data_IF_211758123261
#
_entry.id   IF_211758123261
#
_cell.length_a   1.000
_cell.length_b   1.000
_cell.length_c   1.000
_cell.angle_alpha   90.00
_cell.angle_beta   90.00
_cell.angle_gamma   90.00
#
_symmetry.space_group_name_H-M   'P 1'
#
loop_
_entity.id
_entity.type
_entity.pdbx_description
1 polymer ?
#
# COMPACT_ATOMS: atom_id res chain seq x y z
N UNK A 1 -13.12 -9.28 15.85
CA UNK A 1 -12.00 -9.27 15.03
C UNK A 1 -11.62 -8.46 13.95
N UNK A 2 -10.18 -7.93 13.96
CA UNK A 2 -9.43 -6.47 13.65
C UNK A 2 -9.84 -7.04 12.26
N UNK A 3 -10.16 -6.06 11.06
CA UNK A 3 -10.96 -6.31 9.82
C UNK A 3 -10.06 -6.83 8.69
N UNK A 4 -8.66 -6.69 8.78
CA UNK A 4 -7.47 -7.35 8.44
C UNK A 4 -7.57 -8.81 8.88
N UNK A 5 -7.93 -9.25 9.68
CA UNK A 5 -8.15 -10.92 9.96
C UNK A 5 -9.65 -11.27 9.37
N UNK A 6 -10.56 -10.76 9.58
CA UNK A 6 -11.66 -10.70 8.95
C UNK A 6 -11.76 -11.05 7.49
N UNK A 7 -11.03 -10.43 6.68
CA UNK A 7 -10.69 -10.46 5.24
C UNK A 7 -10.20 -11.43 4.85
N UNK A 8 -9.35 -12.09 5.94
CA UNK A 8 -8.32 -13.15 5.55
C UNK A 8 -8.24 -14.32 5.35
N UNK A 9 -9.34 -14.41 6.91
CA UNK A 9 -10.00 -15.40 7.31
C UNK A 9 -11.17 -15.52 6.24
N UNK A 10 -11.81 -14.80 5.45
CA UNK A 10 -12.81 -14.70 4.46
C UNK A 10 -12.11 -15.33 3.04
N UNK A 11 -11.00 -14.62 2.96
CA UNK A 11 -10.63 -15.42 1.57
C UNK A 11 -9.82 -16.90 1.61
N UNK A 12 -9.37 -17.29 2.96
CA UNK A 12 -9.33 -18.79 3.08
C UNK A 12 -10.31 -19.80 2.62
N UNK A 13 -11.27 -18.91 3.08
CA UNK A 13 -12.31 -20.12 3.33
C UNK A 13 -13.00 -20.15 1.74
N UNK A 14 -13.00 -18.96 0.83
CA UNK A 14 -13.31 -18.59 0.07
C UNK A 14 -12.46 -19.84 -1.30
N UNK A 15 -10.99 -19.57 -0.98
CA UNK A 15 -10.12 -20.74 -1.40
C UNK A 15 -10.56 -21.76 -1.20
N UNK A 16 -10.75 -22.39 -0.20
CA UNK A 16 -11.22 -24.00 0.30
C UNK A 16 -12.65 -24.54 -0.55
N UNK A 17 -13.50 -23.79 -0.09
CA UNK A 17 -14.78 -23.97 -1.09
C UNK A 17 -15.55 -23.24 -2.86
N UNK A 18 -14.80 -22.38 -3.02
CA UNK A 18 -15.26 -22.20 -4.31
C UNK A 18 -15.41 -23.00 -5.19
N UNK A 19 -14.85 -24.24 -5.29
CA UNK A 19 -15.35 -25.02 -6.49
C UNK A 19 -16.58 -25.71 -6.20
N UNK A 20 -16.54 -25.76 -4.61
CA UNK A 20 -18.14 -26.64 -4.51
C UNK A 20 -19.13 -25.12 -4.49
N UNK A 21 -18.97 -23.80 -4.81
CA UNK A 21 -20.14 -23.18 -4.78
C UNK A 21 -20.41 -23.23 -6.21
N UNK A 22 -21.53 -23.62 -6.52
CA UNK A 22 -22.15 -23.92 -8.33
C UNK A 22 -23.27 -23.10 -8.62
N UNK A 23 -23.44 -22.48 -7.40
CA UNK A 23 -24.75 -20.95 -7.87
C UNK A 23 -24.43 -19.72 -7.37
N UNK A 24 -25.20 -19.06 -8.03
CA UNK A 24 -25.44 -17.78 -7.63
C UNK A 24 -25.40 -17.66 -6.12
N UNK A 25 -26.35 -18.54 -5.76
CA UNK A 25 -27.13 -18.07 -4.01
C UNK A 25 -26.00 -18.70 -2.90
N UNK A 26 -25.37 -19.77 -4.21
CA UNK A 26 -24.06 -20.53 -2.86
C UNK A 26 -23.12 -19.61 -2.83
N UNK A 27 -23.03 -18.56 -3.40
CA UNK A 27 -22.02 -18.21 -3.87
C UNK A 27 -22.33 -16.58 -2.68
N UNK A 28 -23.59 -15.82 -2.99
CA UNK A 28 -23.98 -15.22 -2.00
C UNK A 28 -24.19 -15.44 -0.34
N UNK A 29 -24.70 -16.72 -0.21
CA UNK A 29 -24.60 -17.19 1.42
C UNK A 29 -23.34 -17.19 1.97
N UNK A 30 -22.46 -17.50 1.03
CA UNK A 30 -21.08 -18.97 1.38
C UNK A 30 -19.92 -17.40 1.50
N UNK A 31 -20.54 -16.57 0.96
CA UNK A 31 -19.22 -15.23 0.10
C UNK A 31 -19.64 -14.20 0.51
N UNK A 32 -20.51 -13.33 0.41
CA UNK A 32 -20.98 -11.96 -0.18
C UNK A 32 -21.71 -11.82 1.44
N UNK A 33 -22.56 -12.49 1.93
CA UNK A 33 -22.88 -12.17 3.22
C UNK A 33 -22.07 -12.23 4.32
N UNK A 34 -21.32 -12.93 4.23
CA UNK A 34 -20.18 -12.85 5.38
C UNK A 34 -19.10 -12.12 5.12
N UNK A 35 -18.96 -11.24 3.65
CA UNK A 35 -18.15 -10.03 3.81
C UNK A 35 -18.79 -8.88 4.15
N UNK A 36 -20.36 -8.60 3.82
CA UNK A 36 -20.47 -7.77 4.05
C UNK A 36 -21.02 -7.65 6.12
N UNK A 37 -20.80 -8.96 6.36
CA UNK A 37 -21.09 -8.54 7.87
C UNK A 37 -19.97 -8.73 8.71
N UNK A 38 -18.91 -9.43 8.18
CA UNK A 38 -17.96 -9.61 8.76
C UNK A 38 -16.21 -8.39 8.88
N UNK A 39 -16.63 -8.46 7.59
CA UNK A 39 -15.57 -7.40 6.34
C UNK A 39 -16.17 -5.81 6.49
N UNK A 40 -16.96 -5.49 6.27
CA UNK A 40 -17.80 -4.33 5.99
C UNK A 40 -18.38 -3.86 7.31
N UNK A 41 -18.74 -4.90 8.24
CA UNK A 41 -19.29 -4.93 9.02
C UNK A 41 -20.66 -4.34 9.70
N UNK A 42 -21.98 -4.65 8.58
CA UNK A 42 -23.42 -4.28 8.75
C UNK A 42 -23.70 -5.67 8.85
N UNK A 43 -24.60 -4.95 9.50
CA UNK A 43 -25.67 -6.52 10.10
C UNK A 43 -26.83 -6.96 9.18
N UNK A 44 -26.33 -8.09 8.83
CA UNK A 44 -27.42 -8.90 7.79
C UNK A 44 -28.43 -9.44 8.20
N UNK A 45 -28.87 -9.23 9.37
CA UNK A 45 -30.04 -9.60 10.31
C UNK A 45 -30.60 -8.30 9.97
N UNK A 46 -30.24 -7.10 10.67
CA UNK A 46 -30.96 -5.87 10.52
C UNK A 46 -31.92 -5.70 9.42
N UNK A 47 -32.69 -5.37 9.04
CA UNK A 47 -33.60 -5.44 7.82
C UNK A 47 -33.77 -3.72 7.34
N UNK A 48 -33.26 -3.28 8.61
CA UNK A 48 -33.08 -1.21 8.33
C UNK A 48 -31.65 -1.28 8.20
N UNK A 49 -30.92 -1.91 7.70
CA UNK A 49 -29.18 -1.35 7.73
C UNK A 49 -29.27 -2.47 6.09
N UNK A 50 -29.55 -3.83 6.56
CA UNK A 50 -28.75 -4.55 4.97
C UNK A 50 -30.02 -4.99 4.40
N UNK A 51 -30.71 -4.58 3.25
CA UNK A 51 -31.85 -5.31 2.72
C UNK A 51 -31.61 -5.88 1.48
N UNK A 52 -31.96 -7.46 1.61
CA UNK A 52 -31.28 -8.23 0.86
C UNK A 52 -32.71 -8.08 -0.06
N UNK A 53 -32.79 -8.80 -1.24
CA UNK A 53 -33.46 -8.78 -2.65
C UNK A 53 -34.26 -7.19 -2.85
N UNK A 54 -33.29 -6.20 -2.98
CA UNK A 54 -34.02 -4.95 -2.65
C UNK A 54 -34.63 -4.17 -4.02
N UNK A 55 -36.06 -3.78 -3.76
CA UNK A 55 -36.38 -3.22 -5.04
C UNK A 55 -36.79 -1.71 -5.28
N UNK A 56 -36.65 -1.01 -6.02
CA UNK A 56 -36.73 0.27 -6.27
C UNK A 56 -37.98 0.44 -6.80
N UNK A 57 -38.73 1.36 -6.19
CA UNK A 57 -40.21 2.11 -6.46
C UNK A 57 -40.31 2.56 -7.58
N UNK A 58 -39.66 2.52 -8.64
CA UNK A 58 -39.24 3.53 -10.12
C UNK A 58 -39.64 2.20 -11.18
N UNK A 59 -40.93 2.36 -11.75
CA UNK A 59 -41.55 1.72 -12.92
C UNK A 59 -40.90 1.46 -14.05
N UNK A 60 -39.83 1.26 -14.02
CA UNK A 60 -38.54 0.65 -15.19
C UNK A 60 -38.84 -1.01 -15.66
N UNK A 61 -39.18 -1.89 -14.91
CA UNK A 61 -39.50 -3.02 -14.75
C UNK A 61 -39.80 -3.76 -13.48
N UNK A 62 -41.19 -4.06 -13.68
CA UNK A 62 -41.94 -4.94 -12.53
C UNK A 62 -41.50 -6.14 -12.28
N UNK A 63 -40.33 -6.30 -10.79
CA UNK A 63 -40.20 -7.69 -10.59
C UNK A 63 -38.40 -7.68 -10.50
N UNK A 64 -37.82 -6.56 -11.01
CA UNK A 64 -36.18 -6.77 -10.59
C UNK A 64 -36.06 -6.60 -9.53
N UNK A 65 -34.71 -7.49 -9.04
CA UNK A 65 -34.17 -6.50 -7.56
C UNK A 65 -32.55 -6.86 -7.28
N UNK A 66 -32.23 -5.90 -6.58
CA UNK A 66 -31.01 -6.05 -6.62
C UNK A 66 -30.88 -6.96 -5.07
N UNK A 67 -29.27 -7.44 -5.16
CA UNK A 67 -29.36 -8.58 -3.97
C UNK A 67 -28.96 -8.15 -2.92
N UNK A 68 -28.48 -6.83 -2.64
CA UNK A 68 -28.52 -6.62 -1.09
C UNK A 68 -28.07 -5.00 -1.99
N UNK A 69 -29.21 -3.99 -0.73
CA UNK A 69 -29.04 -3.07 -0.45
C UNK A 69 -27.99 -2.39 1.48
N UNK A 70 -27.78 -1.78 1.38
CA UNK A 70 -27.03 -0.84 2.72
C UNK A 70 -27.54 0.34 3.19
N UNK A 71 -28.28 0.35 3.95
CA UNK A 71 -28.94 1.71 4.22
C UNK A 71 -28.28 2.28 5.43
N UNK A 72 -28.41 3.64 5.32
CA UNK A 72 -28.04 4.39 6.66
C UNK A 72 -29.02 5.43 6.44
N UNK A 73 -29.81 5.15 7.94
CA UNK A 73 -30.69 6.93 8.27
C UNK A 73 -31.87 6.13 7.16
N UNK A 74 -32.52 5.34 6.67
CA UNK A 74 -33.62 5.65 5.68
C UNK A 74 -33.14 5.19 4.24
N UNK A 75 -31.52 6.00 3.85
CA UNK A 75 -30.92 6.08 2.74
C UNK A 75 -30.56 5.06 2.24
N UNK A 76 -30.57 4.56 0.80
CA UNK A 76 -29.75 3.73 -0.21
C UNK A 76 -28.13 4.41 -0.09
N UNK A 77 -27.21 3.52 0.79
CA UNK A 77 -25.66 4.15 0.88
C UNK A 77 -25.06 3.38 -0.38
N UNK A 78 -25.02 1.81 -0.52
CA UNK A 78 -24.32 1.27 -1.36
C UNK A 78 -25.61 -0.25 -1.98
N UNK A 79 -24.97 -0.16 -3.41
CA UNK A 79 -26.24 -1.13 -3.75
C UNK A 79 -25.29 -2.36 -4.79
N UNK A 80 -25.82 -3.65 -4.21
CA UNK A 80 -24.58 -5.14 -4.39
C UNK A 80 -25.30 -5.64 -4.68
N UNK A 81 -24.54 -5.93 -6.13
CA UNK A 81 -24.95 -7.14 -7.02
C UNK A 81 -23.71 -8.63 -7.30
N UNK A 82 -24.52 -9.50 -6.80
CA UNK A 82 -23.34 -10.91 -6.72
C UNK A 82 -23.78 -11.35 -8.25
N UNK A 83 -22.74 -12.48 -8.34
CA UNK A 83 -22.80 -12.99 -9.64
C UNK A 83 -22.06 -14.35 -8.72
N UNK A 84 -22.16 -15.93 -9.61
CA UNK A 84 -21.93 -16.93 -9.36
C UNK A 84 -20.07 -16.76 -9.28
N UNK A 85 -19.24 -17.19 -8.10
CA UNK A 85 -18.34 -17.65 -8.40
C UNK A 85 -17.41 -17.92 -9.64
N UNK A 86 -16.60 -17.40 -10.26
CA UNK A 86 -15.72 -17.88 -11.63
C UNK A 86 -16.42 -17.01 -12.56
N UNK A 87 -17.66 -16.27 -12.30
CA UNK A 87 -18.19 -15.73 -13.21
C UNK A 87 -17.31 -14.11 -13.29
N UNK A 88 -16.64 -13.75 -14.94
CA UNK A 88 -16.38 -12.67 -14.73
C UNK A 88 -16.91 -11.96 -15.06
N UNK A 89 -16.76 -10.96 -14.04
CA UNK A 89 -17.40 -9.28 -13.77
C UNK A 89 -17.36 -8.21 -14.78
N UNK A 90 -18.47 -8.22 -15.79
CA UNK A 90 -18.49 -7.27 -16.55
C UNK A 90 -20.16 -6.42 -16.32
N UNK A 91 -20.04 -4.64 -16.89
CA UNK A 91 -21.17 -4.26 -16.95
C UNK A 91 -21.95 -4.35 -17.16
N UNK A 92 -21.67 -4.87 -18.58
CA UNK A 92 -22.60 -5.77 -19.87
C UNK A 92 -23.41 -7.17 -18.79
N UNK A 93 -22.82 -7.76 -17.86
CA UNK A 93 -24.06 -8.23 -17.21
C UNK A 93 -24.46 -8.16 -15.61
N UNK A 94 -24.21 -6.64 -15.36
CA UNK A 94 -24.24 -6.07 -14.44
C UNK A 94 -25.71 -5.46 -14.66
N UNK A 95 -26.25 -5.13 -15.76
CA UNK A 95 -27.40 -4.22 -16.01
C UNK A 95 -28.73 -3.80 -14.72
N UNK A 96 -28.92 -5.16 -14.15
CA UNK A 96 -29.92 -4.25 -12.94
C UNK A 96 -28.85 -3.44 -12.02
N UNK A 97 -27.71 -3.72 -11.67
CA UNK A 97 -26.70 -2.65 -10.61
C UNK A 97 -27.01 -1.28 -11.43
N UNK A 98 -26.63 -1.09 -12.61
CA UNK A 98 -26.58 0.18 -13.56
C UNK A 98 -28.11 0.61 -13.46
N UNK A 99 -29.42 -0.28 -13.76
CA UNK A 99 -30.79 0.68 -13.87
C UNK A 99 -30.89 0.80 -11.96
N UNK A 100 -30.40 0.28 -11.30
CA UNK A 100 -30.92 0.63 -9.98
C UNK A 100 -29.89 1.67 -9.42
N UNK A 101 -28.70 1.64 -9.57
CA UNK A 101 -27.71 3.18 -9.34
C UNK A 101 -28.65 4.05 -9.91
N UNK A 102 -28.91 4.24 -11.11
CA UNK A 102 -29.91 5.26 -11.71
C UNK A 102 -30.74 5.33 -11.47
N UNK A 103 -31.72 4.71 -10.29
CA UNK A 103 -33.13 5.51 -10.09
C UNK A 103 -32.94 5.47 -8.70
N UNK A 104 -31.90 4.68 -7.93
CA UNK A 104 -31.79 4.89 -6.76
C UNK A 104 -31.46 6.51 -6.14
N UNK A 105 -31.18 6.64 -4.91
CA UNK A 105 -30.16 7.74 -3.93
C UNK A 105 -28.99 6.74 -3.68
N UNK A 106 -28.53 5.70 -4.38
CA UNK A 106 -27.26 4.93 -3.90
C UNK A 106 -25.56 6.11 -4.37
N UNK A 107 -25.08 6.01 -3.78
CA UNK A 107 -23.62 6.73 -4.35
C UNK A 107 -22.62 5.86 -4.82
N UNK A 108 -22.54 4.66 -4.12
CA UNK A 108 -21.44 3.25 -4.51
C UNK A 108 -22.32 1.97 -4.76
N UNK A 109 -21.75 1.23 -5.83
CA UNK A 109 -22.42 0.13 -6.59
C UNK A 109 -21.27 -0.68 -6.57
N UNK A 110 -22.03 -2.20 -6.26
CA UNK A 110 -20.66 -3.32 -6.26
C UNK A 110 -20.97 -4.61 -6.81
N UNK A 111 -19.94 -4.66 -7.94
CA UNK A 111 -20.58 -5.59 -8.59
C UNK A 111 -19.26 -6.89 -8.44
N UNK A 112 -19.38 -8.22 -7.81
CA UNK A 112 -18.99 -9.67 -6.89
C UNK A 112 -19.13 -10.53 -7.83
N UNK A 113 -18.30 -11.56 -7.43
CA UNK A 113 -18.42 -12.93 -7.46
C UNK A 113 -17.94 -13.64 -6.62
N UNK A 114 -17.93 -13.06 -5.42
CA UNK A 114 -17.41 -13.32 -3.80
C UNK A 114 -15.74 -13.42 -4.40
N UNK A 115 -15.00 -13.69 -4.91
CA UNK A 115 -13.81 -13.72 -5.11
C UNK A 115 -13.21 -12.30 -5.43
N UNK A 116 -13.92 -11.66 -6.19
CA UNK A 116 -13.64 -9.95 -6.98
C UNK A 116 -14.72 -9.24 -6.35
N UNK A 117 -14.23 -8.17 -6.12
CA UNK A 117 -14.98 -6.94 -5.74
C UNK A 117 -14.47 -5.81 -6.86
N UNK A 118 -15.83 -5.23 -7.40
CA UNK A 118 -15.51 -3.64 -8.21
C UNK A 118 -16.44 -2.96 -7.24
N UNK A 119 -15.86 -1.62 -7.09
CA UNK A 119 -16.87 -0.63 -6.35
C UNK A 119 -16.52 0.79 -7.39
N UNK A 120 -17.72 0.99 -7.61
CA UNK A 120 -18.84 1.87 -8.35
C UNK A 120 -18.88 3.16 -7.74
N UNK A 121 -18.52 4.48 -8.75
CA UNK A 121 -19.01 5.88 -7.76
C UNK A 121 -20.22 6.21 -9.00
N UNK A 122 -20.81 7.48 -8.64
CA UNK A 122 -20.80 8.56 -10.15
C UNK A 122 -20.60 9.86 -9.99
N UNK A 123 -19.00 10.10 -9.74
CA UNK A 123 -17.97 10.96 -10.32
C UNK A 123 -18.24 11.49 -11.57
N UNK A 124 -18.25 10.69 -12.42
CA UNK A 124 -18.52 11.59 -13.60
C UNK A 124 -19.79 12.20 -14.00
N UNK A 125 -20.63 11.39 -13.50
CA UNK A 125 -21.81 12.76 -13.76
C UNK A 125 -23.28 12.23 -12.64
N UNK A 126 -23.43 12.72 -12.08
CA UNK A 126 -24.35 12.41 -11.00
C UNK A 126 -25.60 11.85 -11.13
N UNK A 127 -25.89 10.74 -10.27
CA UNK A 127 -26.35 9.49 -10.75
C UNK A 127 -26.14 8.61 -11.90
N UNK A 128 -25.43 8.48 -12.58
CA UNK A 128 -25.03 7.44 -13.41
C UNK A 128 -23.79 7.06 -13.07
N UNK A 129 -24.04 5.59 -12.88
CA UNK A 129 -22.83 4.83 -12.50
C UNK A 129 -21.77 4.79 -13.68
N UNK A 130 -20.40 4.90 -12.87
CA UNK A 130 -18.93 5.16 -13.62
C UNK A 130 -18.77 4.18 -14.25
N UNK A 131 -18.18 3.83 -15.96
CA UNK A 131 -18.07 2.99 -15.92
C UNK A 131 -16.60 1.99 -15.52
N UNK A 132 -16.21 2.50 -14.90
CA UNK A 132 -14.69 2.16 -14.48
C UNK A 132 -15.11 2.16 -12.63
N UNK A 133 -14.56 1.45 -12.50
CA UNK A 133 -14.73 1.40 -10.65
C UNK A 133 -13.71 2.25 -9.95
N UNK A 134 -13.62 2.88 -8.82
CA UNK A 134 -12.56 3.34 -8.59
C UNK A 134 -11.96 2.24 -7.22
N UNK A 135 -12.13 1.53 -7.24
CA UNK A 135 -11.87 0.07 -5.90
C UNK A 135 -12.14 -1.51 -6.58
N UNK A 136 -10.62 -1.82 -6.77
CA UNK A 136 -10.92 -3.50 -6.80
C UNK A 136 -10.38 -3.99 -5.96
N UNK A 137 -11.10 -5.23 -5.37
CA UNK A 137 -10.32 -6.54 -4.70
C UNK A 137 -10.38 -7.68 -5.35
N UNK A 138 -9.24 -8.31 -5.04
CA UNK A 138 -9.30 -9.85 -5.27
C UNK A 138 -8.82 -10.31 -4.27
N UNK A 139 -9.96 -11.44 -3.37
CA UNK A 139 -9.60 -11.62 -2.13
C UNK A 139 -8.50 -12.72 -1.93
N UNK A 140 -7.59 -13.43 -3.36
CA UNK A 140 -6.34 -14.19 -2.95
C UNK A 140 -5.19 -13.39 -3.01
N UNK A 141 -5.57 -12.50 -3.45
CA UNK A 141 -4.03 -11.12 -3.81
C UNK A 141 -4.62 -9.92 -3.33
N UNK A 142 -4.85 -9.51 -2.25
CA UNK A 142 -4.79 -8.28 -1.90
C UNK A 142 -4.03 -7.40 -1.79
N UNK A 143 -4.04 -6.40 -2.50
CA UNK A 143 -3.45 -5.34 -2.75
C UNK A 143 -3.32 -4.50 -1.15
N UNK A 144 -2.01 -4.48 -0.65
CA UNK A 144 -2.24 -3.57 0.71
C UNK A 144 -2.41 -2.44 0.57
N UNK A 145 -2.24 -1.34 -0.54
CA UNK A 145 -2.57 -0.19 -1.01
C UNK A 145 -4.08 -0.01 -1.07
N UNK A 146 -5.02 -0.72 -1.24
CA UNK A 146 -6.32 -1.03 -1.06
C UNK A 146 -6.94 -1.15 0.06
N UNK A 147 -6.09 -1.52 1.05
CA UNK A 147 -6.99 -1.98 2.53
C UNK A 147 -7.41 -1.04 3.09
N UNK A 148 -6.52 0.25 2.97
CA UNK A 148 -7.34 1.38 3.77
C UNK A 148 -8.56 2.09 3.40
N UNK A 149 -8.70 2.28 1.92
CA UNK A 149 -10.09 2.58 0.93
C UNK A 149 -10.70 1.31 1.17
N UNK A 150 -10.88 -0.02 0.78
CA UNK A 150 -11.65 -1.01 1.71
C UNK A 150 -12.38 -0.62 3.19
N UNK A 151 -11.50 0.26 3.67
CA UNK A 151 -11.73 0.31 5.29
C UNK A 151 -12.87 1.19 5.93
N UNK A 152 -12.43 2.44 4.66
CA UNK A 152 -13.67 3.54 4.77
C UNK A 152 -15.00 2.86 4.23
N UNK A 153 -15.19 1.77 3.67
CA UNK A 153 -16.33 1.31 2.89
C UNK A 153 -17.28 0.70 4.25
N UNK A 154 -16.10 0.39 5.52
CA UNK A 154 -16.91 -0.32 6.66
C UNK A 154 -17.98 0.40 7.68
N UNK A 155 -18.95 0.11 7.62
CA UNK A 155 -19.93 0.78 9.11
C UNK A 155 -19.26 1.71 10.10
N UNK A 156 -18.42 1.00 10.70
CA UNK A 156 -17.47 2.35 11.73
C UNK A 156 -16.73 3.13 11.46
N UNK A 157 -16.35 3.47 9.74
CA UNK A 157 -15.57 4.64 8.99
C UNK A 157 -16.46 5.10 8.12
N UNK A 158 -17.65 4.82 7.86
CA UNK A 158 -18.07 4.97 6.53
C UNK A 158 -18.80 6.47 6.80
N UNK A 159 -17.82 7.58 5.52
CA UNK A 159 -18.40 8.37 5.28
C UNK A 159 -18.19 8.98 4.24
N UNK A 160 -19.85 8.94 3.66
CA UNK A 160 -20.06 9.16 2.05
C UNK A 160 -18.76 10.11 1.21
N UNK A 161 -18.53 11.31 1.93
CA UNK A 161 -18.16 12.30 1.34
C UNK A 161 -16.49 12.03 1.07
N UNK A 162 -16.27 11.41 2.35
CA UNK A 162 -14.60 10.51 2.22
C UNK A 162 -14.66 9.70 1.43
N UNK A 163 -15.75 9.05 1.33
CA UNK A 163 -15.20 7.83 0.49
C UNK A 163 -15.45 8.54 -1.30
N UNK A 164 -16.11 9.32 -1.45
CA UNK A 164 -15.60 10.38 -3.02
C UNK A 164 -14.39 10.82 -3.26
N UNK A 165 -14.17 11.24 -2.61
CA UNK A 165 -12.87 11.96 -2.35
C UNK A 165 -11.74 11.07 -2.39
N UNK A 166 -11.78 10.19 -1.63
CA UNK A 166 -10.70 9.04 -2.25
C UNK A 166 -11.20 8.09 -3.66
N UNK A 167 -12.15 8.08 -3.95
CA UNK A 167 -12.77 7.91 -5.11
C UNK A 167 -11.84 8.26 -6.26
N UNK A 168 -12.46 9.67 -6.42
CA UNK A 168 -11.58 10.75 -7.36
C UNK A 168 -10.03 10.50 -7.38
N UNK A 169 -9.65 10.73 -6.13
CA UNK A 169 -8.09 9.83 -6.30
C UNK A 169 -7.58 8.71 -6.95
N UNK A 170 -8.80 7.91 -6.52
CA UNK A 170 -7.66 6.54 -6.84
C UNK A 170 -8.35 6.19 -8.30
N UNK A 171 -9.58 7.03 -9.12
CA UNK A 171 -9.78 7.20 -10.25
C UNK A 171 -8.60 7.34 -11.29
N UNK A 172 -7.96 8.56 -10.73
CA UNK A 172 -6.55 9.34 -11.33
C UNK A 172 -6.02 8.47 -11.34
N UNK A 173 -5.24 7.86 -9.92
CA UNK A 173 -3.73 7.31 -9.82
C UNK A 173 -4.16 5.97 -10.70
N UNK A 174 -5.31 5.08 -10.73
CA UNK A 174 -5.23 3.85 -11.91
C UNK A 174 -5.76 4.32 -13.10
N UNK A 175 -5.27 5.57 -13.56
CA UNK A 175 -5.41 5.79 -14.69
C UNK A 175 -4.07 6.34 -15.03
N UNK A 176 -3.52 6.98 -14.39
CA UNK A 176 -2.60 7.20 -14.43
C UNK A 176 -1.26 5.87 -14.26
N UNK A 177 -1.36 5.09 -13.93
CA UNK A 177 -0.86 4.14 -13.72
C UNK A 177 -0.58 3.14 -14.71
N UNK A 178 -1.91 3.26 -15.45
CA UNK A 178 -1.80 2.60 -16.74
C UNK A 178 -1.01 3.12 -17.87
N UNK A 179 -0.93 4.43 -17.79
CA UNK A 179 -0.41 5.78 -18.71
C UNK A 179 0.58 5.05 -18.59
N UNK A 180 1.63 5.73 -17.38
CA UNK A 180 3.08 5.04 -16.91
C UNK A 180 3.55 3.30 -17.58
N UNK A 181 2.63 2.81 -17.50
CA UNK A 181 2.70 1.02 -17.66
C UNK A 181 2.79 0.54 -19.35
N UNK A 182 1.97 2.28 -20.20
CA UNK A 182 1.87 1.88 -21.33
C UNK A 182 3.48 2.64 -21.87
N UNK A 183 3.84 4.08 -21.42
CA UNK A 183 4.89 4.92 -21.83
C UNK A 183 6.55 3.58 -21.47
N UNK A 184 5.92 3.11 -20.64
CA UNK A 184 7.14 2.12 -20.27
C UNK A 184 7.62 0.94 -21.09
N UNK A 185 6.44 0.50 -21.47
CA UNK A 185 6.46 -0.79 -22.70
C UNK A 185 6.23 -0.10 -23.66
N UNK A 186 6.14 1.05 -24.60
CA UNK A 186 6.15 1.34 -25.42
C UNK A 186 6.41 3.03 -25.65
N UNK A 187 7.57 3.89 -25.26
CA UNK A 187 7.76 5.04 -25.21
C UNK A 187 6.92 6.26 -26.47
N UNK A 188 6.80 7.26 -26.25
CA UNK A 188 6.34 7.81 -27.22
C UNK A 188 6.76 9.06 -27.34
N UNK A 189 6.86 9.91 -28.32
CA UNK A 189 7.41 11.21 -28.56
C UNK A 189 7.79 12.09 -27.05
N UNK A 190 6.81 12.19 -26.44
CA UNK A 190 6.44 13.31 -25.93
C UNK A 190 7.10 12.64 -24.28
N UNK A 191 7.04 11.51 -23.97
CA UNK A 191 7.69 10.31 -23.10
C UNK A 191 9.24 10.65 -23.61
N UNK A 192 9.58 10.67 -24.61
CA UNK A 192 11.08 10.68 -24.66
C UNK A 192 11.59 11.59 -24.63
N UNK A 193 11.12 13.17 -25.43
CA UNK A 193 11.48 14.68 -25.63
C UNK A 193 11.40 14.78 -24.15
N UNK A 194 10.60 14.28 -22.92
CA UNK A 194 11.10 14.76 -21.52
C UNK A 194 12.54 14.37 -21.14
N UNK A 195 12.62 13.21 -21.22
CA UNK A 195 14.13 12.39 -21.07
C UNK A 195 15.13 12.94 -21.78
N UNK A 196 15.48 13.21 -23.11
CA UNK A 196 16.36 13.44 -23.41
C UNK A 196 16.84 14.58 -23.81
N UNK A 197 15.76 16.10 -23.27
CA UNK A 197 16.31 17.05 -22.92
C UNK A 197 16.72 17.51 -21.65
N UNK A 198 16.42 16.60 -21.20
CA UNK A 198 17.82 16.30 -19.27
C UNK A 198 18.87 15.76 -19.66
N UNK A 199 19.08 15.09 -20.35
CA UNK A 199 20.80 14.15 -20.99
C UNK A 199 21.54 14.65 -22.38
N UNK A 200 20.63 15.34 -23.15
CA UNK A 200 21.17 16.23 -24.28
C UNK A 200 21.15 17.50 -24.68
N UNK A 201 22.42 18.43 -24.41
CA UNK A 201 22.17 19.65 -24.69
C UNK A 201 22.19 19.96 -26.25
N UNK A 202 22.14 19.37 -26.96
CA UNK A 202 22.09 19.70 -28.04
C UNK A 202 20.62 19.43 -29.34
N UNK A 203 20.24 20.03 -30.33
CA UNK A 203 18.82 20.29 -30.48
C UNK A 203 18.45 18.65 -31.29
N UNK A 204 17.73 18.62 -30.64
CA UNK A 204 16.33 17.44 -30.85
C UNK A 204 16.29 17.51 -32.92
N UNK A 205 17.36 17.14 -33.47
CA UNK A 205 16.86 16.86 -35.29
C UNK A 205 16.15 15.56 -35.20
N UNK A 206 15.59 15.49 -36.45
CA UNK A 206 14.94 14.32 -37.11
C UNK A 206 16.04 12.95 -36.16
N UNK A 207 16.80 12.72 -36.62
CA UNK A 207 17.88 12.05 -36.35
C UNK A 207 17.95 11.46 -34.96
N UNK A 208 18.27 12.47 -34.71
CA UNK A 208 18.22 12.18 -32.84
C UNK A 208 16.98 12.16 -32.67
N UNK A 209 16.04 12.40 -32.73
CA UNK A 209 14.54 11.73 -32.28
C UNK A 209 14.57 10.41 -32.34
N UNK A 210 14.99 10.19 -33.62
CA UNK A 210 14.99 8.62 -33.60
C UNK A 210 15.87 7.71 -33.25
N UNK A 211 16.91 8.21 -32.88
CA UNK A 211 18.10 7.70 -31.76
C UNK A 211 17.15 7.56 -30.36
N UNK A 212 17.21 8.74 -29.99
CA UNK A 212 16.07 9.15 -28.60
C UNK A 212 15.42 8.07 -28.46
N UNK A 213 14.47 8.03 -29.45
CA UNK A 213 13.09 6.75 -29.04
C UNK A 213 13.98 5.40 -29.17
N UNK A 214 14.53 5.20 -29.77
CA UNK A 214 15.36 3.67 -29.46
C UNK A 214 16.06 3.65 -28.08
N UNK A 215 16.53 4.62 -27.96
CA UNK A 215 17.90 4.18 -26.81
C UNK A 215 16.56 4.60 -25.52
N UNK A 216 15.35 5.20 -25.22
CA UNK A 216 14.41 5.50 -24.16
C UNK A 216 13.77 4.45 -24.16
N UNK A 217 13.51 3.33 -25.20
CA UNK A 217 12.61 1.98 -25.53
C UNK A 217 14.14 1.00 -24.59
N UNK A 218 14.93 1.30 -25.00
CA UNK A 218 16.08 0.29 -24.62
C UNK A 218 16.24 0.48 -22.73
N UNK A 219 16.00 1.65 -22.60
CA UNK A 219 16.19 1.73 -20.83
C UNK A 219 15.04 1.60 -20.31
N UNK A 220 13.93 2.14 -20.68
CA UNK A 220 13.07 2.09 -20.09
C UNK A 220 12.82 0.48 -20.03
N UNK A 221 12.99 -0.42 -20.60
CA UNK A 221 12.92 -2.20 -20.55
C UNK A 221 14.08 -2.49 -19.31
N UNK A 222 15.15 -2.14 -19.67
CA UNK A 222 16.24 -1.87 -19.28
C UNK A 222 15.70 -2.08 -17.47
N UNK A 223 15.18 -1.06 -17.05
CA UNK A 223 14.90 0.14 -15.60
C UNK A 223 14.01 -0.82 -15.43
N UNK A 224 12.48 -0.87 -15.76
CA UNK A 224 11.92 -2.16 -15.35
C UNK A 224 12.62 -3.82 -15.09
N UNK A 225 13.36 -4.26 -15.83
CA UNK A 225 13.97 -5.81 -15.63
C UNK A 225 15.38 -5.57 -14.09
N UNK A 226 15.92 -4.32 -14.18
CA UNK A 226 16.90 -4.21 -12.82
C UNK A 226 15.96 -4.13 -11.79
N UNK A 227 14.73 -2.68 -11.79
CA UNK A 227 13.55 -3.14 -10.83
C UNK A 227 13.02 -4.49 -10.46
N UNK A 228 12.82 -5.60 -11.42
CA UNK A 228 12.69 -6.72 -10.93
C UNK A 228 13.61 -7.84 -10.49
N UNK A 229 14.49 -7.64 -11.21
CA UNK A 229 15.70 -8.07 -10.54
C UNK A 229 15.86 -8.03 -8.88
N UNK A 230 16.29 -6.50 -8.75
CA UNK A 230 16.19 -6.33 -7.34
C UNK A 230 15.42 -6.75 -6.33
N UNK A 231 13.88 -7.04 -7.10
CA UNK A 231 13.15 -7.30 -6.05
C UNK A 231 12.87 -8.75 -5.86
N UNK A 232 13.10 -9.74 -6.61
CA UNK A 232 13.81 -10.65 -7.15
C UNK A 232 14.76 -11.39 -6.13
N UNK A 233 15.59 -10.69 -6.42
CA UNK A 233 16.99 -10.68 -5.18
C UNK A 233 16.91 -10.52 -4.02
N UNK A 234 16.14 -9.91 -3.37
CA UNK A 234 15.47 -9.24 -2.36
C UNK A 234 14.53 -10.61 -1.96
N UNK A 235 13.79 -10.77 -2.52
CA UNK A 235 12.90 -12.20 -2.12
C UNK A 235 13.33 -13.38 -2.21
N UNK A 236 14.11 -13.59 -3.18
CA UNK A 236 15.10 -15.09 -2.60
C UNK A 236 16.28 -14.83 -1.91
N UNK A 237 16.72 -13.63 -1.75
CA UNK A 237 17.08 -13.62 -0.17
C UNK A 237 16.68 -13.40 1.16
N UNK A 238 15.59 -14.03 0.85
CA UNK A 238 14.80 -14.12 2.27
C UNK A 238 13.92 -12.94 2.54
N UNK A 239 13.46 -12.00 1.99
CA UNK A 239 13.44 -10.21 1.88
C UNK A 239 12.11 -10.06 1.15
N UNK A 240 11.02 -11.28 0.63
CA UNK A 240 10.15 -11.33 -0.01
C UNK A 240 8.81 -9.90 0.37
N UNK A 241 8.17 -8.96 -0.35
CA UNK A 241 8.05 -7.75 -0.92
C UNK A 241 7.57 -7.62 0.19
N UNK A 242 8.01 -6.63 1.23
CA UNK A 242 7.32 -6.18 2.92
C UNK A 242 6.87 -4.98 2.40
N UNK A 243 5.18 -5.32 2.21
CA UNK A 243 4.46 -4.13 2.30
C UNK A 243 3.61 -4.33 3.61
N UNK A 244 3.97 -3.54 4.64
CA UNK A 244 2.99 -3.61 5.94
C UNK A 244 2.66 -4.78 7.10
N UNK A 245 3.89 -4.24 8.02
CA UNK A 245 3.51 -5.09 9.25
C UNK A 245 3.36 -6.58 10.09
N UNK A 246 4.12 -7.20 10.60
CA UNK A 246 3.40 -7.57 12.05
C UNK A 246 3.73 -9.50 11.02
N UNK A 247 4.49 -10.62 11.37
CA UNK A 247 5.32 -10.87 12.86
C UNK A 247 5.92 -12.52 12.19
N UNK A 248 6.27 -13.16 12.88
CA UNK A 248 7.51 -13.48 13.77
C UNK A 248 8.61 -14.90 13.48
N UNK A 249 9.50 -14.80 13.63
CA UNK A 249 10.72 -15.30 13.51
C UNK A 249 10.40 -16.88 14.06
N UNK A 250 11.19 -18.22 13.28
CA UNK A 250 12.10 -18.78 13.87
C UNK A 250 13.41 -19.32 13.65
N UNK A 251 14.43 -18.91 13.59
CA UNK A 251 15.64 -19.69 14.04
C UNK A 251 16.11 -20.84 13.54
N UNK A 252 17.44 -20.21 12.93
CA UNK A 252 18.94 -21.74 13.50
C UNK A 252 19.93 -20.48 13.08
N UNK A 253 20.35 -20.21 14.16
CA UNK A 253 22.24 -20.04 14.43
C UNK A 253 23.03 -20.74 13.42
N UNK A 254 24.19 -19.64 13.10
CA UNK A 254 25.20 -19.92 13.74
C UNK A 254 26.31 -19.55 13.03
N UNK A 255 27.04 -18.82 14.32
CA UNK A 255 28.96 -18.44 14.07
C UNK A 255 29.83 -17.45 13.06
N UNK A 256 29.77 -16.17 13.58
CA UNK A 256 30.99 -15.65 13.34
C UNK A 256 32.13 -16.07 12.39
N UNK A 257 33.13 -15.47 11.87
CA UNK A 257 34.25 -14.44 12.15
C UNK A 257 35.64 -13.98 11.53
N UNK A 258 35.50 -12.57 12.05
CA UNK A 258 36.31 -11.33 11.90
C UNK A 258 36.92 -11.69 10.51
N UNK A 259 37.07 -10.98 9.19
CA UNK A 259 38.24 -10.20 8.94
C UNK A 259 38.37 -8.69 8.10
N UNK A 260 39.06 -8.63 8.83
CA UNK A 260 39.60 -6.78 8.52
C UNK A 260 39.37 -6.70 6.57
N UNK A 261 39.14 -5.42 6.31
CA UNK A 261 39.85 -5.08 5.21
C UNK A 261 39.38 -3.26 4.98
N UNK A 262 40.20 -2.60 5.53
CA UNK A 262 40.09 -1.25 5.18
C UNK A 262 39.64 -0.80 3.66
N UNK A 263 38.63 -0.04 3.33
CA UNK A 263 38.80 1.19 2.57
C UNK A 263 37.84 2.39 2.74
N UNK A 264 39.51 3.07 3.42
CA UNK A 264 39.30 4.75 4.12
C UNK A 264 38.84 5.42 2.04
N UNK A 265 37.35 5.20 2.10
CA UNK A 265 36.70 6.02 0.78
C UNK A 265 36.54 7.62 1.13
N UNK A 266 37.69 8.47 1.00
CA UNK A 266 37.06 9.42 1.53
C UNK A 266 35.79 10.75 0.73
N UNK A 267 34.72 9.86 1.12
CA UNK A 267 33.35 11.01 0.95
C UNK A 267 33.39 12.01 1.58
N UNK A 268 33.04 12.83 0.67
CA UNK A 268 32.79 14.70 1.56
C UNK A 268 31.71 14.27 2.59
N UNK A 269 31.03 15.29 3.25
CA UNK A 269 30.20 15.52 3.91
C UNK A 269 29.18 15.03 3.13
N UNK A 270 28.27 14.10 2.29
CA UNK A 270 27.03 14.03 1.49
C UNK A 270 26.25 13.16 2.66
N UNK A 271 25.40 13.71 3.20
CA UNK A 271 24.16 12.69 3.92
C UNK A 271 23.39 11.95 2.74
N UNK A 272 23.59 10.14 3.02
CA UNK A 272 22.97 9.68 1.98
C UNK A 272 21.55 9.59 2.79
N UNK A 273 20.83 8.91 1.40
CA UNK A 273 18.93 8.60 1.83
C UNK A 273 19.03 7.39 2.66
N UNK A 274 20.04 6.34 3.17
CA UNK A 274 19.77 5.36 3.85
C UNK A 274 20.42 5.91 5.43
N UNK A 275 20.75 6.86 5.56
CA UNK A 275 21.12 7.78 6.62
C UNK A 275 20.27 8.35 6.96
N UNK A 276 19.45 9.38 6.27
CA UNK A 276 17.86 9.72 6.75
C UNK A 276 16.99 8.59 6.97
N UNK A 277 17.08 7.80 6.45
CA UNK A 277 16.05 6.41 6.65
C UNK A 277 16.01 6.26 8.42
N UNK A 278 17.71 5.61 8.12
CA UNK A 278 18.11 5.17 9.77
C UNK A 278 17.91 6.43 11.26
N UNK A 279 17.89 7.49 10.29
CA UNK A 279 17.93 8.84 11.22
C UNK A 279 16.27 8.84 11.70
N UNK A 280 15.19 8.69 10.70
CA UNK A 280 13.92 8.89 10.85
C UNK A 280 13.72 7.50 11.85
N UNK A 281 14.23 5.89 11.67
CA UNK A 281 14.18 5.23 12.62
C UNK A 281 14.38 5.34 14.15
N UNK A 282 15.28 6.38 14.26
CA UNK A 282 16.16 6.08 15.52
C UNK A 282 15.14 7.22 15.86
N UNK A 283 15.03 8.74 15.66
CA UNK A 283 13.84 9.85 15.87
C UNK A 283 12.54 9.16 16.25
N UNK A 284 12.11 8.24 15.31
CA UNK A 284 10.64 7.87 15.47
C UNK A 284 10.99 6.83 16.95
N UNK A 285 11.80 5.65 16.92
CA UNK A 285 11.68 4.99 18.56
C UNK A 285 11.84 5.88 19.48
N UNK A 286 13.23 7.09 19.65
CA UNK A 286 12.88 8.12 20.74
C UNK A 286 11.51 8.52 21.18
N UNK A 287 11.19 9.31 20.20
CA UNK A 287 10.00 10.15 19.83
C UNK A 287 8.98 9.76 21.55
N UNK A 288 9.21 8.55 21.81
CA UNK A 288 8.19 8.35 22.98
C UNK A 288 8.67 8.93 24.17
N UNK A 289 10.01 9.18 24.58
CA UNK A 289 10.05 9.59 25.72
C UNK A 289 11.63 11.20 25.70
N UNK A 290 11.20 12.28 24.16
CA UNK A 290 11.33 13.25 24.29
C UNK A 290 10.42 13.93 22.79
N UNK A 291 9.91 15.19 22.23
CA UNK A 291 9.87 15.77 22.09
C UNK A 291 10.80 15.46 20.62
N UNK A 292 9.77 15.48 19.39
CA UNK A 292 10.98 15.34 18.14
C UNK A 292 11.54 16.41 17.71
N UNK A 293 11.70 17.35 17.80
CA UNK A 293 12.04 18.88 17.62
C UNK A 293 13.68 18.74 18.28
N UNK A 294 13.68 17.94 19.52
CA UNK A 294 14.80 18.00 20.26
C UNK A 294 15.81 16.78 19.77
N UNK A 295 15.16 15.87 18.79
CA UNK A 295 16.48 15.06 18.25
C UNK A 295 16.52 15.48 16.92
N UNK A 296 18.43 15.99 17.19
CA UNK A 296 19.06 16.48 16.13
C UNK A 296 19.82 15.73 15.11
N UNK A 297 20.25 15.85 14.20
CA UNK A 297 21.54 14.67 13.32
C UNK A 297 22.84 16.04 12.97
N UNK A 298 23.56 15.33 12.82
CA UNK A 298 24.95 15.62 12.73
C UNK A 298 25.73 15.15 11.70
N UNK A 299 26.05 15.17 10.28
CA UNK A 299 26.78 14.23 9.55
C UNK A 299 28.18 14.47 9.39
N UNK A 300 29.23 13.78 9.99
CA UNK A 300 30.51 13.92 9.89
C UNK A 300 31.42 13.19 8.72
N UNK A 301 32.87 13.35 8.89
CA UNK A 301 33.63 12.52 7.83
C UNK A 301 33.26 10.54 8.16
N UNK A 302 33.62 10.76 9.36
CA UNK A 302 33.18 9.18 10.04
C UNK A 302 32.09 8.31 10.18
N UNK A 303 31.01 9.00 10.50
CA UNK A 303 30.05 8.55 10.68
C UNK A 303 28.66 9.80 10.90
N UNK A 304 27.28 9.43 10.80
CA UNK A 304 26.18 10.41 11.14
C UNK A 304 25.72 9.95 12.28
N UNK A 305 26.04 11.53 12.84
CA UNK A 305 25.22 11.41 14.76
C UNK A 305 24.21 11.64 14.18
N UNK A 306 23.34 11.08 15.51
CA UNK A 306 22.00 11.34 16.24
C UNK A 306 22.57 11.98 17.56
N UNK A 307 21.81 13.06 17.63
CA UNK A 307 21.85 13.93 19.45
C UNK A 307 20.98 14.13 19.39
N UNK A 308 20.76 14.55 21.15
CA UNK A 308 19.71 14.92 21.64
C UNK A 308 20.22 16.56 21.82
N UNK A 309 18.97 17.55 21.73
CA UNK A 309 19.32 18.90 22.13
C UNK A 309 20.34 19.65 21.19
N UNK A 310 20.88 18.69 20.01
CA UNK A 310 22.18 19.08 19.09
C UNK A 310 23.01 19.82 19.73
N UNK A 311 23.61 18.63 20.81
CA UNK A 311 24.70 18.72 21.68
C UNK A 311 25.29 17.51 21.47
N UNK A 312 26.72 17.73 21.20
CA UNK A 312 27.70 16.64 21.02
C UNK A 312 27.97 15.94 22.45
N UNK A 313 27.47 16.72 23.69
CA UNK A 313 27.51 15.67 25.10
C UNK A 313 26.65 14.76 25.08
N UNK A 314 25.55 14.55 24.50
CA UNK A 314 23.93 14.13 24.82
C UNK A 314 23.83 13.37 22.92
N UNK A 315 25.08 12.42 22.80
CA UNK A 315 24.74 11.32 21.97
C UNK A 315 23.72 10.63 21.89
N UNK A 316 22.66 10.48 21.36
CA UNK A 316 21.83 9.25 21.31
C UNK A 316 22.40 7.51 20.53
N UNK A 317 23.25 7.83 19.00
CA UNK A 317 23.50 6.84 18.80
C UNK A 317 24.54 7.24 17.22
N UNK A 318 25.44 6.60 16.92
CA UNK A 318 26.37 6.87 15.62
C UNK A 318 25.81 5.99 14.86
N UNK A 319 25.89 6.60 13.22
CA UNK A 319 25.58 5.56 12.57
C UNK A 319 26.65 5.70 11.39
N UNK A 320 27.36 4.22 11.48
CA UNK A 320 28.75 4.15 10.35
C UNK A 320 28.27 3.36 9.41
N UNK A 321 27.65 4.20 8.26
CA UNK A 321 27.43 3.59 7.13
C UNK A 321 28.61 3.82 5.68
N UNK A 322 29.86 4.39 6.62
CA UNK A 322 30.75 4.90 5.74
C UNK A 322 31.75 3.62 4.88
N UNK A 323 30.84 2.29 5.43
CA UNK A 323 31.63 1.12 5.27
C UNK A 323 30.97 0.11 4.42
N UNK A 324 31.41 -0.98 3.70
CA UNK A 324 30.93 -2.22 3.50
C UNK A 324 30.09 -2.50 4.46
N UNK A 325 30.60 -3.04 5.54
CA UNK A 325 29.95 -3.10 7.27
C UNK A 325 29.09 -2.20 7.69
N UNK A 326 27.64 -2.01 7.95
CA UNK A 326 27.68 -1.11 8.55
C UNK A 326 27.25 -0.85 10.04
N UNK A 327 27.36 0.00 11.11
CA UNK A 327 27.42 -0.37 12.52
C UNK A 327 26.87 0.57 13.20
N UNK A 328 26.08 0.04 14.16
CA UNK A 328 24.76 0.73 15.00
C UNK A 328 26.00 1.12 16.32
N UNK A 329 26.24 2.32 16.42
CA UNK A 329 27.25 2.47 17.25
C UNK A 329 26.29 3.17 18.48
N UNK A 330 26.27 2.01 19.87
CA UNK A 330 25.00 2.86 21.09
C UNK A 330 26.32 3.14 21.99
N UNK A 331 25.56 4.02 23.17
CA UNK A 331 26.64 4.31 24.55
C UNK A 331 25.91 4.14 25.20
N UNK A 332 26.85 2.87 25.90
CA UNK A 332 26.28 2.70 27.60
C UNK A 332 26.52 3.87 28.57
N UNK A 333 26.02 3.61 30.07
CA UNK A 333 25.73 4.33 31.10
C UNK A 333 27.35 5.24 31.54
N UNK A 334 28.05 4.82 30.92
CA UNK A 334 29.46 5.42 30.98
C UNK A 334 29.71 6.14 29.82
N UNK A 335 29.12 6.71 28.74
CA UNK A 335 29.05 7.11 27.45
C UNK A 335 30.40 6.42 26.63
N UNK A 336 30.37 5.19 27.20
CA UNK A 336 31.28 4.50 25.50
C UNK A 336 30.59 3.80 24.85
N UNK A 337 31.08 3.87 23.58
CA UNK A 337 30.56 3.50 22.40
C UNK A 337 30.23 2.16 21.94
N UNK A 338 29.41 1.16 21.77
CA UNK A 338 29.70 -0.03 21.18
C UNK A 338 29.13 0.15 19.73
N UNK A 339 29.96 -0.77 18.92
CA UNK A 339 29.47 -1.09 17.54
C UNK A 339 29.09 -2.26 17.27
N UNK A 340 27.96 -2.03 16.69
CA UNK A 340 26.44 -3.02 16.14
C UNK A 340 26.51 -3.52 15.05
N UNK A 341 27.49 -4.32 14.20
CA UNK A 341 27.15 -4.52 13.05
C UNK A 341 25.62 -4.67 12.73
N UNK A 342 25.57 -3.98 11.77
CA UNK A 342 23.58 -4.05 11.02
C UNK A 342 24.04 -4.24 9.80
N UNK A 343 23.07 -4.92 8.92
CA UNK A 343 23.16 -5.19 7.72
C UNK A 343 22.33 -4.33 6.65
N UNK A 344 21.11 -3.82 7.38
CA UNK A 344 19.85 -3.06 7.32
C UNK A 344 19.71 -2.00 8.03
N UNK A 345 19.10 -1.25 7.89
CA UNK A 345 18.59 0.03 8.75
C UNK A 345 17.51 -0.48 9.47
N UNK A 346 17.11 -1.23 8.85
CA UNK A 346 15.62 -1.75 10.37
C UNK A 346 15.58 -2.55 11.20
N UNK A 347 17.57 -3.39 11.43
CA UNK A 347 17.87 -3.83 12.71
C UNK A 347 17.78 -2.79 13.79
N UNK A 348 17.82 -1.32 13.32
CA UNK A 348 17.75 -0.63 14.20
C UNK A 348 17.07 -0.76 15.14
N UNK A 349 15.59 -1.16 15.20
CA UNK A 349 14.57 -1.57 15.86
C UNK A 349 14.78 -2.71 17.16
N UNK A 350 15.87 -3.75 16.64
CA UNK A 350 16.55 -4.44 17.52
C UNK A 350 17.07 -3.98 19.06
N UNK A 351 17.43 -2.26 18.74
CA UNK A 351 18.01 -1.91 19.57
C UNK A 351 17.03 -0.55 20.69
N UNK A 352 16.05 -0.95 20.40
CA UNK A 352 14.70 0.07 20.79
C UNK A 352 15.30 0.66 22.11
N UNK A 353 15.40 -0.76 22.88
CA UNK A 353 15.43 -0.20 24.82
C UNK A 353 16.94 0.79 25.25
N UNK A 354 18.00 0.24 24.04
CA UNK A 354 19.12 0.82 24.34
C UNK A 354 19.03 2.21 23.64
N UNK A 355 18.37 2.62 22.51
CA UNK A 355 18.41 4.04 22.22
C UNK A 355 17.34 4.65 23.23
N UNK A 356 16.30 4.61 23.64
CA UNK A 356 15.48 4.65 24.93
C UNK A 356 16.22 4.96 26.30
N UNK A 357 16.58 4.13 26.44
CA UNK A 357 18.00 4.45 28.07
C UNK A 357 18.60 5.45 27.85
N UNK A 358 19.13 5.64 26.68
CA UNK A 358 20.28 6.41 26.34
C UNK A 358 19.34 7.79 26.56
N UNK A 359 18.69 7.95 26.13
CA UNK A 359 17.44 9.31 25.75
C UNK A 359 17.16 9.24 27.36
N UNK A 360 16.55 8.47 27.80
CA UNK A 360 15.96 8.77 28.92
C UNK A 360 17.34 9.51 30.49
N UNK A 361 18.55 8.46 30.25
CA UNK A 361 19.61 8.94 30.94
C UNK A 361 19.82 10.92 30.92
N UNK A 362 19.96 11.44 30.12
CA UNK A 362 19.77 12.72 29.60
C UNK A 362 18.34 13.62 29.87
N UNK A 363 17.78 13.18 29.99
CA UNK A 363 16.70 13.70 30.84
C UNK A 363 16.33 13.99 32.20
N UNK A 364 17.23 13.23 32.60
CA UNK A 364 17.63 13.23 34.19
C UNK A 364 18.37 14.03 34.72
#
# INVERSE_FOLDING_TARGET
MAFEDALSDLASKVSEYRDTLQTEEATKNAVVMPFISRVLGYDVFNPAEVVPEFICDIGIKKGEKIDYAIMRDGVVQMLIEAKQIGTPLTLENAGQLVRYFHVSNARIGVLTNGQYWNFYTDLDKSNIMDEKPFLRLNLFDVDPYTLPELKKLTKSTFDLESVLIAAEELKYVSALKAEIAREFADPDEDFMRLFATRVYEGSLTAKMREFFLGITRKAATQYINDRVNERLKSALQGQGPAIGAAVPVPDTTTTLDDTEDEADVDRGIETTLEEIEAYNIVRAIVAAQVPIDRIAHRDTKSYFGVLLDDNNRKPICRLHFNRKQKYLGLFDGEKNETRIPIDRVEEIYNHVDALRATVSAYAE
#
